data_IF_427489066628
#
_entry.id   IF_427489066628
#
_cell.length_a   1.000
_cell.length_b   1.000
_cell.length_c   1.000
_cell.angle_alpha   90.00
_cell.angle_beta   90.00
_cell.angle_gamma   90.00
#
_symmetry.space_group_name_H-M   'P 1'
#
loop_
_entity.id
_entity.type
_entity.pdbx_description
1 polymer ?
#
# COMPACT_ATOMS: atom_id res chain seq x y z
N UNK A 1 28.88 -30.12 1.69
CA UNK A 1 29.66 -29.23 1.40
C UNK A 1 29.65 -28.64 0.46
N UNK A 2 30.43 -28.79 -0.49
CA UNK A 2 30.77 -28.05 -1.57
C UNK A 2 29.51 -28.58 -3.06
N UNK A 3 29.01 -29.28 -2.93
CA UNK A 3 27.99 -29.70 -4.09
C UNK A 3 26.26 -29.05 -3.09
N UNK A 4 26.10 -28.62 -2.30
CA UNK A 4 25.47 -28.28 -2.00
C UNK A 4 25.49 -26.56 -1.90
N UNK A 5 26.69 -26.07 -1.92
CA UNK A 5 27.15 -24.71 -2.00
C UNK A 5 26.49 -24.12 -3.44
N UNK A 6 26.89 -25.40 -4.57
CA UNK A 6 26.91 -25.04 -5.73
C UNK A 6 25.41 -25.44 -6.49
N UNK A 7 24.61 -26.34 -5.41
CA UNK A 7 23.37 -26.74 -5.61
C UNK A 7 22.52 -25.14 -5.29
N UNK A 8 22.98 -24.76 -4.40
CA UNK A 8 22.15 -23.43 -3.47
C UNK A 8 22.66 -22.15 -4.67
N UNK A 9 23.80 -21.94 -5.30
CA UNK A 9 24.23 -20.93 -5.88
C UNK A 9 23.50 -21.02 -7.46
N UNK A 10 22.97 -22.03 -7.82
CA UNK A 10 22.46 -22.66 -9.18
C UNK A 10 20.96 -22.44 -9.03
N UNK A 11 20.87 -22.91 -8.27
CA UNK A 11 18.95 -22.50 -7.83
C UNK A 11 19.12 -21.07 -7.71
N UNK A 12 19.68 -20.24 -6.87
CA UNK A 12 19.51 -18.69 -7.10
C UNK A 12 19.88 -17.90 -8.61
N UNK A 13 20.76 -18.64 -9.07
CA UNK A 13 21.07 -17.66 -10.09
C UNK A 13 20.03 -18.29 -11.56
N UNK A 14 19.36 -19.69 -11.47
CA UNK A 14 18.44 -20.13 -12.49
C UNK A 14 17.36 -19.45 -11.95
N UNK A 15 17.20 -18.96 -10.69
CA UNK A 15 15.62 -18.27 -10.11
C UNK A 15 15.97 -16.87 -10.74
N UNK A 16 16.93 -16.26 -10.72
CA UNK A 16 17.52 -14.99 -11.33
C UNK A 16 16.85 -14.60 -12.76
N UNK A 17 17.94 -15.97 -13.10
CA UNK A 17 17.53 -15.60 -14.77
C UNK A 17 16.42 -15.69 -15.51
N UNK A 18 15.18 -16.33 -14.49
CA UNK A 18 14.09 -17.11 -15.30
C UNK A 18 13.06 -15.75 -15.05
N UNK A 19 13.79 -15.14 -14.01
CA UNK A 19 12.95 -14.06 -13.49
C UNK A 19 13.04 -12.41 -15.00
N UNK A 20 14.44 -12.50 -15.20
CA UNK A 20 15.28 -11.62 -16.10
C UNK A 20 14.62 -12.47 -17.82
N UNK A 21 14.20 -13.11 -17.75
CA UNK A 21 13.65 -13.61 -19.17
C UNK A 21 11.83 -12.98 -18.92
N UNK A 22 11.27 -12.73 -18.17
CA UNK A 22 10.01 -12.11 -17.58
C UNK A 22 8.72 -13.56 -17.26
N UNK A 23 9.68 -14.58 -17.05
CA UNK A 23 8.78 -15.81 -16.38
C UNK A 23 8.02 -14.90 -14.70
N UNK A 24 6.47 -15.09 -14.37
CA UNK A 24 6.07 -14.75 -13.39
C UNK A 24 6.57 -15.20 -12.03
N UNK A 25 6.78 -14.12 -11.12
CA UNK A 25 7.06 -14.96 -9.89
C UNK A 25 7.18 -15.91 -8.98
N UNK A 26 5.42 -16.23 -9.00
CA UNK A 26 4.96 -17.03 -8.54
C UNK A 26 5.51 -18.37 -9.27
N UNK A 27 5.56 -18.57 -10.63
CA UNK A 27 5.46 -20.14 -11.43
C UNK A 27 7.34 -20.01 -11.32
N UNK A 28 7.45 -19.01 -11.33
CA UNK A 28 9.52 -19.50 -11.27
C UNK A 28 9.69 -19.98 -9.96
N UNK A 29 9.36 -19.55 -8.62
CA UNK A 29 9.41 -20.34 -7.31
C UNK A 29 9.48 -21.54 -7.01
N UNK A 30 7.62 -21.53 -7.59
CA UNK A 30 7.49 -22.90 -7.46
C UNK A 30 8.18 -23.73 -8.04
N UNK A 31 8.51 -23.86 -9.68
CA UNK A 31 9.13 -24.37 -10.78
C UNK A 31 10.24 -24.68 -10.27
N UNK A 32 10.87 -23.72 -10.09
CA UNK A 32 12.27 -23.80 -9.69
C UNK A 32 12.77 -24.44 -8.41
N UNK A 33 12.16 -24.33 -7.17
CA UNK A 33 12.13 -25.17 -5.56
C UNK A 33 11.82 -26.73 -6.24
N UNK A 34 10.70 -27.08 -6.78
CA UNK A 34 10.58 -28.25 -7.28
C UNK A 34 11.54 -29.17 -7.93
N UNK A 35 11.95 -28.37 -9.19
CA UNK A 35 13.31 -28.92 -10.29
C UNK A 35 14.56 -29.09 -9.38
N UNK A 36 14.92 -28.33 -8.31
CA UNK A 36 15.80 -28.44 -7.53
C UNK A 36 15.79 -29.49 -6.15
N UNK A 37 14.85 -29.36 -5.83
CA UNK A 37 14.49 -30.45 -5.02
C UNK A 37 14.73 -31.81 -5.71
N UNK A 38 14.15 -32.44 -6.74
CA UNK A 38 15.01 -33.33 -7.68
C UNK A 38 16.00 -33.45 -7.77
N UNK A 39 16.75 -32.22 -8.07
CA UNK A 39 18.34 -32.63 -8.37
C UNK A 39 18.79 -33.09 -6.94
N UNK A 40 18.50 -32.25 -6.05
CA UNK A 40 19.53 -32.17 -4.59
C UNK A 40 18.87 -33.89 -4.04
N UNK A 41 17.80 -34.37 -4.90
CA UNK A 41 17.57 -35.93 -4.21
C UNK A 41 18.00 -37.01 -5.00
N UNK A 42 18.38 -36.83 -6.52
CA UNK A 42 19.09 -37.49 -7.57
C UNK A 42 20.54 -37.22 -6.88
N UNK A 43 20.83 -36.48 -6.71
CA UNK A 43 22.33 -35.88 -6.18
C UNK A 43 22.80 -36.82 -5.12
N UNK A 44 21.47 -36.89 -4.40
CA UNK A 44 22.36 -37.81 -2.73
C UNK A 44 21.97 -39.17 -3.21
N UNK A 45 21.03 -39.56 -4.32
CA UNK A 45 21.46 -41.16 -4.45
C UNK A 45 22.60 -41.36 -5.56
N UNK A 46 23.14 -40.75 -6.02
CA UNK A 46 24.35 -41.08 -7.05
C UNK A 46 25.61 -40.38 -6.53
N UNK A 47 25.37 -39.27 -5.66
CA UNK A 47 26.99 -38.39 -5.48
C UNK A 47 27.00 -38.58 -4.11
N UNK A 48 26.63 -39.87 -3.26
CA UNK A 48 26.69 -39.25 -1.63
C UNK A 48 26.63 -38.34 -1.04
N UNK A 49 25.79 -37.33 -1.46
CA UNK A 49 25.70 -35.87 -1.20
C UNK A 49 24.89 -35.63 0.13
N UNK A 50 24.80 -35.66 1.29
CA UNK A 50 23.90 -35.39 2.41
C UNK A 50 23.31 -34.16 2.80
N UNK A 51 22.76 -33.69 1.25
CA UNK A 51 21.45 -32.64 1.02
C UNK A 51 20.47 -32.66 2.14
N UNK A 52 19.74 -34.34 2.59
CA UNK A 52 18.80 -34.56 3.25
C UNK A 52 17.63 -34.24 2.78
N UNK A 53 17.52 -33.58 1.58
CA UNK A 53 16.03 -33.53 0.85
C UNK A 53 15.54 -34.75 0.50
N UNK A 54 14.31 -35.26 0.97
CA UNK A 54 13.48 -36.32 0.78
C UNK A 54 12.00 -36.15 0.50
N UNK A 55 11.48 -36.86 -0.59
CA UNK A 55 10.14 -36.83 -0.50
C UNK A 55 9.28 -36.81 0.65
N UNK A 56 9.48 -36.78 1.37
CA UNK A 56 8.68 -36.43 2.25
C UNK A 56 8.47 -35.10 2.80
N UNK A 57 9.39 -33.63 2.05
CA UNK A 57 9.20 -32.60 2.05
C UNK A 57 8.43 -32.24 1.04
N UNK A 58 8.04 -32.72 0.06
CA UNK A 58 7.10 -32.31 -0.42
C UNK A 58 5.24 -32.48 0.30
N UNK A 59 5.08 -33.56 1.24
CA UNK A 59 4.07 -33.12 2.03
C UNK A 59 3.95 -32.35 3.22
N UNK A 60 5.29 -31.45 3.22
CA UNK A 60 4.91 -29.93 3.82
C UNK A 60 4.54 -28.92 3.36
N UNK A 61 4.88 -28.84 1.76
CA UNK A 61 3.97 -27.86 0.85
C UNK A 61 2.80 -28.36 0.82
N UNK A 62 2.08 -29.19 0.69
CA UNK A 62 0.85 -29.38 0.75
C UNK A 62 0.33 -29.00 1.76
N UNK A 63 0.89 -29.68 3.12
CA UNK A 63 0.52 -28.45 4.66
C UNK A 63 0.52 -27.42 4.96
N UNK A 64 1.39 -26.37 4.12
CA UNK A 64 1.89 -25.27 3.88
C UNK A 64 0.46 -24.66 2.75
N UNK A 65 0.24 -25.03 1.89
CA UNK A 65 -0.64 -24.53 1.45
C UNK A 65 -2.05 -24.86 1.96
N UNK A 66 -2.42 -26.07 2.28
CA UNK A 66 -3.79 -25.98 3.44
C UNK A 66 -3.64 -24.89 4.41
N UNK A 67 -2.57 -24.74 5.23
CA UNK A 67 -2.60 -23.71 6.36
C UNK A 67 -2.56 -22.47 5.62
N UNK A 68 -2.26 -22.13 4.30
CA UNK A 68 -2.67 -20.42 3.73
C UNK A 68 -4.17 -20.60 3.36
N UNK A 69 -4.44 -21.65 2.84
CA UNK A 69 -5.98 -21.52 2.91
C UNK A 69 -7.17 -21.47 3.88
N UNK A 70 -6.32 -22.15 5.05
CA UNK A 70 -7.32 -22.13 6.27
C UNK A 70 -7.15 -20.85 6.65
N UNK A 71 -6.58 -19.83 6.68
CA UNK A 71 -5.64 -18.67 7.74
C UNK A 71 -6.62 -17.54 7.34
N UNK A 72 -8.04 -17.16 8.47
CA UNK A 72 -9.09 -16.25 8.79
C UNK A 72 -8.39 -14.45 8.25
N UNK A 73 -6.52 -14.69 8.44
CA UNK A 73 -6.17 -13.11 8.20
C UNK A 73 -6.49 -12.85 7.20
N UNK A 74 -5.93 -13.82 5.91
CA UNK A 74 -6.39 -13.59 4.49
C UNK A 74 -7.43 -13.12 3.80
N UNK A 75 -8.88 -13.84 4.94
CA UNK A 75 -9.70 -13.51 4.34
C UNK A 75 -9.84 -11.89 4.87
N UNK A 76 -9.22 -11.52 6.20
CA UNK A 76 -9.48 -10.13 6.36
C UNK A 76 -8.62 -9.25 5.39
N UNK A 77 -7.79 -9.61 4.73
CA UNK A 77 -7.12 -8.69 3.18
C UNK A 77 -8.20 -8.76 2.46
N UNK A 78 -9.08 -9.92 1.80
CA UNK A 78 -9.99 -9.51 0.71
C UNK A 78 -10.81 -8.62 1.35
N UNK A 79 -11.43 -8.80 2.37
CA UNK A 79 -12.60 -7.75 2.98
C UNK A 79 -11.80 -6.27 2.96
N UNK A 80 -10.86 -5.90 3.41
CA UNK A 80 -10.20 -4.56 2.92
C UNK A 80 -10.36 -3.93 1.27
N UNK A 81 -9.95 -5.26 0.97
CA UNK A 81 -9.88 -4.71 -0.70
C UNK A 81 -10.98 -4.16 -1.32
N UNK A 82 -12.08 -5.03 -0.73
CA UNK A 82 -13.73 -5.13 -0.92
C UNK A 82 -13.61 -3.54 -0.41
N UNK A 83 -14.03 -3.35 0.89
CA UNK A 83 -14.17 -1.85 1.35
C UNK A 83 -13.50 -0.71 1.01
N UNK A 84 -12.02 -1.19 0.39
CA UNK A 84 -11.70 0.19 -0.65
C UNK A 84 -12.08 0.23 -2.32
N UNK A 85 -12.54 -0.51 -2.69
CA UNK A 85 -13.50 -0.62 -3.95
C UNK A 85 -14.44 0.28 -3.71
N UNK A 86 -14.98 -0.28 -2.07
CA UNK A 86 -16.52 0.18 -2.32
C UNK A 86 -16.40 1.69 -2.18
N UNK A 87 -15.45 2.08 -1.54
CA UNK A 87 -14.87 3.79 -0.74
C UNK A 87 -14.53 4.17 -2.44
N UNK A 88 -13.57 3.70 -3.32
CA UNK A 88 -13.71 4.20 -4.36
C UNK A 88 -14.59 4.75 -5.02
N UNK A 89 -15.56 3.68 -5.63
CA UNK A 89 -16.94 3.75 -6.29
C UNK A 89 -18.10 4.64 -5.95
N UNK A 90 -17.92 5.11 -4.46
CA UNK A 90 -18.67 5.60 -3.67
C UNK A 90 -18.16 7.10 -4.78
N UNK A 91 -17.68 7.29 -4.93
CA UNK A 91 -17.60 8.81 -5.54
C UNK A 91 -17.24 10.13 -4.51
N UNK A 92 -16.51 9.49 -3.17
CA UNK A 92 -16.54 10.15 -2.25
C UNK A 92 -15.40 10.62 -2.67
N UNK A 93 -14.38 10.41 -2.65
CA UNK A 93 -12.59 10.68 -3.50
C UNK A 93 -12.81 12.00 -4.43
N UNK A 94 -13.63 11.98 -5.37
CA UNK A 94 -13.71 13.06 -6.12
C UNK A 94 -14.41 14.38 -5.50
N UNK A 95 -15.41 14.43 -4.48
CA UNK A 95 -15.96 15.09 -4.12
C UNK A 95 -14.77 16.22 -2.88
N UNK A 96 -14.06 14.96 -2.03
CA UNK A 96 -13.04 15.24 -1.31
C UNK A 96 -11.83 16.42 -1.70
N UNK A 97 -11.82 15.38 -3.30
CA UNK A 97 -10.90 16.76 -3.61
C UNK A 97 -11.33 17.84 -4.43
N UNK A 98 -12.23 18.16 -4.77
CA UNK A 98 -13.13 19.36 -5.58
C UNK A 98 -13.03 20.21 -3.96
N UNK A 99 -13.78 20.19 -3.07
CA UNK A 99 -13.94 20.88 -1.94
C UNK A 99 -12.03 21.03 -0.96
N UNK A 100 -11.79 20.42 -1.08
CA UNK A 100 -10.24 20.45 -0.13
C UNK A 100 -9.62 21.40 -1.47
N UNK A 101 -9.66 21.34 -2.51
CA UNK A 101 -9.01 22.29 -3.49
C UNK A 101 -9.62 23.69 -2.91
N UNK A 102 -11.13 23.63 -3.07
CA UNK A 102 -11.26 25.36 -2.96
C UNK A 102 -10.55 25.70 -1.86
N UNK A 103 -9.93 24.78 -0.24
CA UNK A 103 -10.40 25.34 0.70
C UNK A 103 -8.46 26.07 0.90
N UNK A 104 -7.58 25.49 -0.33
CA UNK A 104 -6.65 25.54 -0.04
C UNK A 104 -6.02 26.21 -1.61
N UNK A 105 -6.78 26.81 -2.52
CA UNK A 105 -6.60 27.57 -3.58
C UNK A 105 -6.02 28.59 -3.72
N UNK A 106 -6.00 29.27 -2.59
CA UNK A 106 -5.37 30.56 -1.76
C UNK A 106 -3.99 30.46 -1.18
N UNK A 107 -3.43 29.07 -1.40
CA UNK A 107 -1.95 28.63 -1.13
C UNK A 107 -0.78 28.02 -2.14
N UNK A 108 -0.02 28.65 -2.31
CA UNK A 108 1.08 28.38 -3.18
C UNK A 108 1.31 26.71 -2.91
N UNK A 109 1.07 25.67 -4.24
CA UNK A 109 1.04 24.22 -3.99
C UNK A 109 -0.39 23.97 -3.30
N UNK A 110 -1.24 24.79 -3.05
CA UNK A 110 -2.27 24.37 -2.09
C UNK A 110 -3.23 22.81 -3.42
N UNK A 111 -3.13 22.85 -4.48
CA UNK A 111 -3.87 21.59 -5.59
C UNK A 111 -2.33 20.14 -4.93
N UNK A 112 -1.50 20.68 -4.93
CA UNK A 112 -0.02 19.36 -4.23
C UNK A 112 -0.74 19.24 -2.97
N UNK A 113 -0.78 19.58 -1.63
CA UNK A 113 -1.46 19.63 -0.94
C UNK A 113 -2.63 18.79 -0.44
N UNK A 114 -3.68 19.57 -1.15
CA UNK A 114 -4.71 18.54 -1.46
C UNK A 114 -4.36 17.54 -2.05
N UNK A 115 -3.77 17.19 -3.16
CA UNK A 115 -3.59 15.53 -3.46
C UNK A 115 -3.14 14.69 -2.26
N UNK A 116 -1.95 15.31 -1.51
CA UNK A 116 -1.12 14.85 -0.50
C UNK A 116 -2.08 14.30 0.94
N UNK A 117 -2.70 15.62 1.16
CA UNK A 117 -3.73 15.62 2.24
C UNK A 117 -5.18 13.60 1.59
N UNK A 118 -5.39 14.11 0.89
CA UNK A 118 -6.74 13.22 0.70
C UNK A 118 -5.77 12.03 -0.33
N UNK A 119 -4.97 12.04 -0.47
CA UNK A 119 -3.59 10.19 -1.09
C UNK A 119 -3.44 9.88 -0.03
N UNK A 120 -3.58 10.24 1.32
CA UNK A 120 -3.32 9.97 2.48
C UNK A 120 -4.30 9.47 2.99
N UNK A 121 -5.59 9.70 2.94
CA UNK A 121 -6.77 9.36 3.38
C UNK A 121 -7.12 8.35 2.50
N UNK A 122 -7.35 8.47 1.10
CA UNK A 122 -8.02 7.07 0.48
C UNK A 122 -6.59 5.87 0.45
N UNK A 123 -5.66 6.37 0.54
CA UNK A 123 -4.73 5.35 0.17
C UNK A 123 -4.60 4.76 1.86
N UNK A 124 -4.63 5.06 2.79
CA UNK A 124 -4.96 4.33 4.24
C UNK A 124 -6.17 3.65 4.11
N UNK A 125 -7.44 4.25 3.67
CA UNK A 125 -8.36 3.39 3.25
C UNK A 125 -8.22 1.82 2.60
N UNK A 126 -7.62 1.93 1.71
CA UNK A 126 -7.66 1.25 0.59
C UNK A 126 -6.75 0.26 0.70
N UNK A 127 -5.75 0.66 1.68
CA UNK A 127 -4.19 -0.22 1.89
C UNK A 127 -3.36 -0.52 0.28
N UNK A 128 -4.24 -0.15 -1.16
CA UNK A 128 -3.43 -0.59 -1.96
C UNK A 128 -2.96 0.50 -3.05
N UNK A 129 -1.53 0.52 -3.11
CA UNK A 129 -0.53 1.60 -3.79
C UNK A 129 -1.42 1.72 -4.93
N UNK A 130 -1.33 0.53 -5.70
CA UNK A 130 -1.31 0.96 -7.44
C UNK A 130 -2.83 1.44 -7.61
N UNK A 131 -3.71 1.34 -7.00
CA UNK A 131 -5.19 1.16 -7.19
C UNK A 131 -5.60 3.08 -6.22
N UNK A 132 -4.87 3.78 -5.74
CA UNK A 132 -4.53 5.12 -5.06
C UNK A 132 -3.88 5.79 -5.99
N UNK A 133 -2.85 5.23 -6.32
CA UNK A 133 -1.69 6.36 -7.49
C UNK A 133 -2.64 6.43 -8.69
N UNK A 134 -3.10 5.46 -9.15
CA UNK A 134 -4.05 5.35 -10.54
C UNK A 134 -5.29 6.55 -10.41
N UNK A 135 -5.80 5.93 -9.14
CA UNK A 135 -6.90 6.71 -9.21
C UNK A 135 -6.60 8.47 -8.84
N UNK A 136 -5.47 8.89 -7.99
CA UNK A 136 -5.34 9.99 -7.47
C UNK A 136 -4.77 10.61 -8.82
N UNK A 137 -4.13 9.71 -9.50
CA UNK A 137 -3.32 10.29 -10.78
C UNK A 137 -4.44 10.86 -12.14
N UNK A 138 -5.15 10.20 -12.29
CA UNK A 138 -6.55 10.04 -12.82
C UNK A 138 -7.11 11.50 -12.69
N UNK A 139 -7.27 11.28 -11.45
CA UNK A 139 -7.93 12.79 -10.74
C UNK A 139 -7.58 13.87 -11.07
N UNK A 140 -6.41 14.27 -10.20
CA UNK A 140 -5.75 15.18 -9.62
C UNK A 140 -4.35 15.40 -10.91
N UNK A 141 -3.55 14.40 -11.61
CA UNK A 141 -2.69 15.02 -12.70
C UNK A 141 -3.32 15.85 -13.79
N UNK A 142 -4.73 15.90 -14.57
CA UNK A 142 -4.98 17.22 -15.45
C UNK A 142 -5.20 18.00 -14.66
N UNK A 143 -5.86 18.19 -13.81
CA UNK A 143 -5.88 19.54 -12.73
C UNK A 143 -4.96 20.26 -12.71
N UNK A 144 -3.76 19.43 -12.13
CA UNK A 144 -1.95 20.09 -11.58
C UNK A 144 -1.36 20.29 -12.94
N UNK A 145 -1.46 19.92 -14.24
CA UNK A 145 -1.03 19.98 -14.90
C UNK A 145 -1.73 21.41 -16.16
N UNK A 146 -2.68 21.34 -16.08
CA UNK A 146 -3.96 22.53 -16.36
C UNK A 146 -3.75 23.47 -15.60
N UNK A 147 -3.01 23.54 -13.96
CA UNK A 147 -2.77 24.91 -13.21
C UNK A 147 -1.52 25.22 -13.62
N UNK A 148 -0.70 24.65 -14.76
CA UNK A 148 0.87 24.78 -14.67
C UNK A 148 1.52 24.78 -13.46
N UNK A 149 1.59 23.64 -13.20
CA UNK A 149 2.33 22.65 -12.43
C UNK A 149 3.14 21.95 -13.02
N UNK A 150 4.48 22.30 -12.40
CA UNK A 150 5.90 21.42 -12.94
C UNK A 150 5.31 20.10 -13.14
N UNK A 151 5.76 18.84 -13.88
CA UNK A 151 5.22 17.50 -14.00
C UNK A 151 5.69 16.90 -12.90
N UNK A 152 7.50 17.21 -12.65
CA UNK A 152 7.61 16.44 -11.51
C UNK A 152 7.25 16.22 -10.36
N UNK A 153 6.87 17.80 -10.08
CA UNK A 153 6.28 18.27 -8.42
C UNK A 153 5.02 17.27 -8.80
N UNK A 154 4.15 17.24 -9.91
CA UNK A 154 3.02 16.62 -9.71
C UNK A 154 2.58 15.33 -10.12
N UNK A 155 3.97 14.42 -10.58
CA UNK A 155 3.93 12.78 -10.97
C UNK A 155 4.43 12.60 -9.01
N UNK A 156 5.12 13.11 -8.57
CA UNK A 156 5.75 12.78 -7.74
C UNK A 156 5.10 12.76 -6.20
N UNK A 157 4.07 13.99 -5.94
CA UNK A 157 2.86 14.53 -5.27
C UNK A 157 2.13 13.06 -5.33
N UNK A 158 1.34 12.53 -6.33
CA UNK A 158 0.42 11.36 -7.04
C UNK A 158 1.35 9.88 -6.22
N UNK A 159 2.34 9.93 -6.51
CA UNK A 159 3.00 8.63 -6.62
C UNK A 159 3.64 9.02 -5.14
N UNK A 160 3.62 9.62 -4.14
CA UNK A 160 4.10 9.53 -2.95
C UNK A 160 2.85 9.50 -1.68
N UNK A 161 1.91 10.19 -2.43
CA UNK A 161 0.65 10.13 -1.59
C UNK A 161 0.14 8.84 -1.79
N UNK A 162 0.41 7.98 -2.81
CA UNK A 162 -0.62 6.94 -2.75
C UNK A 162 0.60 5.41 -2.30
N UNK A 163 1.94 6.04 -2.09
CA UNK A 163 2.62 4.94 -1.08
C UNK A 163 1.70 5.28 0.45
N UNK A 164 1.60 5.94 0.87
CA UNK A 164 1.23 6.37 2.47
C UNK A 164 -0.17 5.46 3.06
N UNK A 165 -0.38 4.51 1.98
CA UNK A 165 -1.39 3.69 2.26
C UNK A 165 -1.06 2.33 3.22
N UNK A 166 0.46 2.33 2.44
CA UNK A 166 0.67 1.21 2.96
C UNK A 166 1.29 1.33 4.57
N UNK A 167 1.70 2.57 5.19
CA UNK A 167 2.17 2.92 6.35
C UNK A 167 0.93 3.09 7.09
N UNK A 168 -0.26 3.99 6.73
CA UNK A 168 -0.94 4.26 7.38
C UNK A 168 -2.58 3.12 7.85
N UNK A 169 -2.57 3.31 9.05
CA UNK A 169 -3.71 1.90 8.80
C UNK A 169 -5.10 2.69 8.88
N UNK A 170 -6.25 1.60 8.45
CA UNK A 170 -5.82 -0.12 9.09
C UNK A 170 -5.09 -0.11 7.22
N UNK A 171 -3.91 -0.77 7.22
CA UNK A 171 -3.26 -1.08 6.06
C UNK A 171 -3.56 -3.02 5.58
N UNK A 172 -3.69 -3.23 4.73
CA UNK A 172 -3.62 -4.89 4.28
C UNK A 172 -2.20 -5.34 4.67
N UNK A 173 -1.20 -4.37 4.27
CA UNK A 173 0.44 -4.50 4.25
C UNK A 173 0.44 -4.80 5.77
N UNK A 174 0.05 -4.35 6.96
CA UNK A 174 0.63 -4.27 8.01
C UNK A 174 -0.22 -5.73 8.82
N UNK A 175 -1.22 -5.98 8.11
CA UNK A 175 -2.25 -7.29 8.71
C UNK A 175 -1.59 -8.29 8.19
N UNK A 176 -0.97 -8.47 6.57
CA UNK A 176 -0.04 -9.44 6.40
C UNK A 176 1.07 -9.35 6.85
N UNK A 177 1.87 -8.50 7.41
CA UNK A 177 2.99 -8.03 8.16
C UNK A 177 2.89 -8.85 9.22
N UNK A 178 1.91 -8.73 10.11
CA UNK A 178 1.47 -8.81 11.67
C UNK A 178 1.24 -10.83 11.32
N UNK A 179 0.40 -11.08 10.72
CA UNK A 179 0.96 -12.78 10.48
C UNK A 179 2.10 -13.36 10.14
N UNK A 180 3.07 -12.44 9.30
CA UNK A 180 4.19 -13.52 8.86
C UNK A 180 5.43 -12.93 10.55
N UNK A 181 5.27 -11.73 11.45
CA UNK A 181 5.76 -11.78 12.24
C UNK A 181 5.28 -12.29 13.76
N UNK A 182 4.02 -12.81 13.39
CA UNK A 182 2.76 -13.73 14.26
C UNK A 182 2.72 -12.24 15.62
N UNK A 183 2.60 -11.34 14.82
CA UNK A 183 2.51 -10.12 16.48
C UNK A 183 0.83 -10.03 16.21
N UNK A 184 0.60 -9.15 17.21
CA UNK A 184 -1.17 -8.44 16.69
C UNK A 184 -1.19 -7.69 16.18
N UNK A 185 -2.19 -7.47 14.97
CA UNK A 185 -2.58 -6.76 14.04
C UNK A 185 -2.53 -5.32 14.67
N UNK A 186 -3.52 -5.11 15.95
CA UNK A 186 -3.76 -3.76 16.43
C UNK A 186 -2.29 -3.16 16.73
N UNK A 187 -1.75 -3.84 18.03
CA UNK A 187 0.00 -3.38 17.87
C UNK A 187 0.80 -2.92 16.59
N UNK A 188 0.56 -3.63 15.08
CA UNK A 188 1.65 -3.45 14.33
C UNK A 188 0.48 -1.81 14.06
N UNK A 189 -0.67 -1.76 14.19
CA UNK A 189 -1.57 -0.51 13.70
C UNK A 189 -1.19 1.06 14.65
N UNK A 190 -0.92 0.17 15.59
CA UNK A 190 -0.69 1.30 16.46
C UNK A 190 0.72 2.37 16.77
N UNK A 191 1.81 1.53 16.21
CA UNK A 191 2.79 1.69 16.25
C UNK A 191 3.39 2.12 14.72
N UNK A 192 2.37 1.71 13.21
CA UNK A 192 2.72 2.52 12.62
C UNK A 192 2.25 3.85 12.45
N UNK A 193 1.08 4.05 13.29
CA UNK A 193 0.28 5.46 13.00
C UNK A 193 0.82 6.63 13.25
N UNK A 194 1.68 6.90 13.95
CA UNK A 194 2.50 8.08 14.22
C UNK A 194 3.68 8.37 12.88
N UNK A 195 4.30 7.14 12.36
CA UNK A 195 4.90 7.07 11.63
C UNK A 195 4.60 7.59 10.40
N UNK A 196 3.37 6.87 9.96
CA UNK A 196 2.67 6.99 8.98
C UNK A 196 2.01 8.84 8.89
N UNK A 197 1.56 9.31 10.06
CA UNK A 197 1.34 10.71 10.46
C UNK A 197 2.25 11.30 10.31
N UNK A 198 3.60 11.08 10.66
CA UNK A 198 4.71 12.21 10.71
C UNK A 198 5.19 12.08 9.21
N UNK A 199 5.36 11.33 8.54
CA UNK A 199 5.54 11.39 6.88
C UNK A 199 4.81 12.19 6.01
N UNK A 200 3.62 11.84 6.51
CA UNK A 200 2.38 12.90 5.64
C UNK A 200 2.49 14.01 5.89
N UNK A 201 2.77 14.54 7.20
CA UNK A 201 3.35 15.74 7.72
C UNK A 201 4.06 16.07 6.90
N UNK A 202 5.32 15.18 6.93
CA UNK A 202 7.16 15.23 5.85
C UNK A 202 6.47 16.23 4.47
N UNK A 203 5.51 15.21 4.28
CA UNK A 203 5.20 15.54 2.42
C UNK A 203 4.64 17.00 2.39
N UNK A 204 3.47 17.30 3.39
CA UNK A 204 3.17 18.66 3.01
C UNK A 204 3.55 19.64 3.15
N UNK A 205 4.89 19.92 4.39
CA UNK A 205 6.17 20.48 4.75
C UNK A 205 6.73 20.90 3.42
N UNK A 206 7.31 19.64 2.89
CA UNK A 206 7.80 19.83 1.56
C UNK A 206 7.49 20.18 0.80
N UNK A 207 6.20 20.21 0.03
CA UNK A 207 5.19 21.24 -0.93
C UNK A 207 5.49 22.70 -0.38
N UNK A 208 5.16 22.69 0.43
CA UNK A 208 4.71 24.42 0.99
C UNK A 208 6.34 24.77 1.30
N UNK A 209 7.62 24.06 1.64
CA UNK A 209 8.89 24.24 1.32
C UNK A 209 9.36 24.87 -0.15
N UNK A 210 9.13 23.37 -1.24
CA UNK A 210 9.31 23.57 -2.27
C UNK A 210 8.25 24.78 -3.58
N UNK A 211 7.29 24.89 -2.97
CA UNK A 211 6.84 25.87 -3.89
C UNK A 211 6.74 27.15 -2.62
N UNK A 212 6.88 27.35 -1.76
CA UNK A 212 7.48 29.06 -1.74
C UNK A 212 8.90 29.19 -2.47
N UNK A 213 9.75 28.01 -2.12
CA UNK A 213 11.45 27.99 -3.14
C UNK A 213 11.72 28.93 -4.68
N UNK A 214 10.20 27.56 -5.64
CA UNK A 214 10.17 27.22 -6.61
C UNK A 214 8.78 27.55 -6.93
N UNK A 215 8.64 29.31 -6.82
CA UNK A 215 6.75 29.47 -7.00
C UNK A 215 6.39 29.51 -8.74
N UNK A 216 7.24 29.41 -9.96
CA UNK A 216 7.30 28.90 -11.08
C UNK A 216 6.40 27.28 -10.96
N UNK A 217 7.14 26.22 -10.16
CA UNK A 217 6.70 25.11 -10.52
C UNK A 217 5.42 24.23 -9.86
N UNK A 218 4.52 25.45 -8.74
CA UNK A 218 3.34 25.30 -8.00
C UNK A 218 2.40 26.83 -7.94
N UNK A 219 2.49 26.87 -8.99
CA UNK A 219 1.32 28.63 -9.10
C UNK A 219 0.31 27.95 -8.52
N UNK A 220 -0.33 29.46 -7.92
CA UNK A 220 -1.32 29.61 -7.61
C UNK A 220 -2.75 29.31 -8.49
N UNK A 221 -4.17 28.70 -7.83
CA UNK A 221 -5.14 28.80 -9.02
C UNK A 221 -5.61 30.03 -9.32
N UNK A 222 -6.16 29.86 -10.91
CA UNK A 222 -6.34 30.80 -11.23
C UNK A 222 -7.94 31.42 -10.79
N UNK A 223 -8.70 30.49 -10.28
CA UNK A 223 -10.26 30.24 -9.78
C UNK A 223 -10.66 30.42 -8.10
N UNK A 224 -9.41 31.96 -7.79
CA UNK A 224 -9.35 31.83 -6.20
C UNK A 224 -10.91 32.26 -5.98
N UNK A 225 -11.31 31.52 -4.57
CA UNK A 225 -12.70 31.48 -3.64
C UNK A 225 -12.43 31.66 -2.44
N UNK A 226 -12.84 32.78 -2.00
CA UNK A 226 -12.94 33.08 -0.62
C UNK A 226 -12.89 31.81 -0.01
N UNK A 227 -11.94 31.57 1.36
CA UNK A 227 -12.02 30.64 2.59
C UNK A 227 -12.73 30.89 3.02
N UNK A 228 -14.18 30.56 3.15
CA UNK A 228 -15.10 31.00 4.26
C UNK A 228 -15.48 29.90 5.33
N UNK A 229 -15.91 29.85 6.02
CA UNK A 229 -16.42 28.96 7.26
C UNK A 229 -17.35 27.85 6.53
N UNK A 230 -17.92 27.90 5.32
CA UNK A 230 -18.60 27.09 4.92
C UNK A 230 -18.06 25.85 3.97
N UNK A 231 -16.92 26.66 3.43
CA UNK A 231 -15.49 25.68 2.78
C UNK A 231 -15.16 24.56 3.77
N UNK A 232 -14.74 25.45 4.49
CA UNK A 232 -14.33 24.41 5.72
C UNK A 232 -15.46 23.16 6.31
N UNK A 233 -16.55 23.87 6.43
CA UNK A 233 -17.58 22.78 7.25
C UNK A 233 -17.56 21.60 5.97
N UNK A 234 -17.92 22.25 4.73
CA UNK A 234 -18.35 21.42 3.63
C UNK A 234 -16.91 19.94 3.62
N UNK A 235 -15.67 20.39 3.66
CA UNK A 235 -14.57 19.79 3.55
C UNK A 235 -14.51 18.65 4.68
N UNK A 236 -15.27 19.37 6.19
CA UNK A 236 -15.15 18.26 7.01
C UNK A 236 -15.84 17.13 7.26
N UNK A 237 -17.48 17.65 6.41
CA UNK A 237 -18.25 16.98 5.88
C UNK A 237 -18.59 15.66 5.23
N UNK A 238 -17.71 16.23 4.28
CA UNK A 238 -17.34 15.33 3.15
C UNK A 238 -15.88 14.50 3.65
N UNK A 239 -15.03 14.62 4.67
CA UNK A 239 -14.02 13.57 5.14
C UNK A 239 -14.73 13.18 6.39
N UNK A 240 -15.83 13.45 6.61
CA UNK A 240 -16.53 12.33 7.97
C UNK A 240 -16.96 10.93 7.52
N UNK A 241 -17.16 10.19 5.96
CA UNK A 241 -17.56 9.32 5.72
C UNK A 241 -16.08 8.39 6.17
N UNK A 242 -15.07 8.94 5.41
CA UNK A 242 -14.36 8.04 5.51
C UNK A 242 -13.17 8.36 6.74
N UNK A 243 -13.14 8.90 7.32
CA UNK A 243 -13.08 9.12 9.02
C UNK A 243 -13.85 8.43 10.19
N UNK A 244 -14.89 8.37 9.64
CA UNK A 244 -15.93 7.71 10.49
C UNK A 244 -15.29 6.20 10.08
N UNK A 245 -15.03 5.27 8.89
CA UNK A 245 -15.21 4.24 8.60
C UNK A 245 -13.16 3.70 9.00
N UNK A 246 -12.57 5.00 9.24
CA UNK A 246 -11.27 4.71 9.55
C UNK A 246 -10.91 4.41 11.09
N UNK A 247 -11.83 5.10 11.88
CA UNK A 247 -12.04 5.17 13.00
C UNK A 247 -12.81 4.20 13.69
N UNK A 248 -14.17 3.60 13.13
CA UNK A 248 -15.26 2.29 13.23
C UNK A 248 -14.20 1.23 13.34
N UNK A 249 -13.09 0.93 11.96
CA UNK A 249 -12.27 -0.24 11.62
C UNK A 249 -10.79 -0.56 13.18
N UNK A 250 -10.04 0.94 12.91
CA UNK A 250 -9.24 0.61 13.52
C UNK A 250 -9.46 1.16 15.18
N UNK A 251 -10.67 2.23 15.69
CA UNK A 251 -10.98 2.28 17.00
C UNK A 251 -11.07 0.71 17.56
N UNK A 252 -12.39 -0.19 16.83
CA UNK A 252 -13.08 -1.17 17.55
C UNK A 252 -11.50 -2.38 17.53
N UNK A 253 -10.47 -2.43 16.91
CA UNK A 253 -9.19 -2.89 16.88
C UNK A 253 -8.27 -3.13 18.17
N UNK A 254 -8.33 -1.46 17.98
CA UNK A 254 -7.55 -1.09 19.28
C UNK A 254 -7.79 -1.32 20.90
N UNK A 255 -9.60 -1.24 21.02
CA UNK A 255 -10.14 -1.40 22.22
C UNK A 255 -10.46 -2.80 22.13
N UNK A 256 -10.00 -4.03 21.23
CA UNK A 256 -10.14 -4.69 21.43
C UNK A 256 -11.70 -5.59 21.11
N UNK A 257 -12.47 -5.01 20.59
CA UNK A 257 -14.13 -5.56 20.28
C UNK A 257 -14.29 -5.86 19.52
N UNK A 258 -13.56 -5.86 18.11
CA UNK A 258 -13.58 -6.95 17.16
C UNK A 258 -12.07 -7.36 16.93
N UNK A 259 -12.01 -8.48 16.53
CA UNK A 259 -10.57 -8.95 15.55
C UNK A 259 -10.69 -8.35 14.35
N UNK A 260 -9.13 -8.43 13.61
CA UNK A 260 -8.84 -7.74 12.36
C UNK A 260 -10.13 -8.27 11.19
N UNK A 261 -10.68 -9.36 11.41
CA UNK A 261 -11.46 -10.20 10.45
C UNK A 261 -12.79 -9.60 10.52
N UNK A 262 -13.32 -9.41 11.73
CA UNK A 262 -14.58 -8.35 11.71
C UNK A 262 -14.36 -7.51 11.58
N UNK A 263 -13.38 -6.38 11.52
CA UNK A 263 -13.52 -4.92 11.18
C UNK A 263 -13.13 -4.92 10.27
N UNK A 264 -12.78 -5.61 9.66
CA UNK A 264 -12.73 -5.82 7.85
C UNK A 264 -14.22 -5.78 6.86
N UNK A 265 -14.86 -6.66 7.76
CA UNK A 265 -16.78 -6.55 7.67
C UNK A 265 -17.48 -5.50 7.33
N UNK A 266 -17.01 -4.77 8.23
CA UNK A 266 -17.70 -3.52 8.09
C UNK A 266 -17.92 -2.34 7.23
#
# INVERSE_FOLDING_TARGET
MFVETILLTALFVTFCAMLLVGFHISYTLFGVSILFTVIAMISDQYFDTATGLDFFYFGIVVKRIYSVMTNWILIAGTLFIFMGFMLEKSGIAERLLTSTQELFGNVRGGMAITVALIGTLLAASTGIVGASVVLLGVLSLPIMIKQGYSKELATGTVAASGCLGIIIPPSIMLVFMADQLNLPAGDLFMGAFIPGLMLAALYVIYILGFSFLRPEAAPLAEDRQPVGFKTLFRVLLDAVPILALMFLVLGSIIAGIATVTEASGV
#
